data_IF_444368473641
#
_entry.id   IF_444368473641
#
_cell.length_a   1.000
_cell.length_b   1.000
_cell.length_c   1.000
_cell.angle_alpha   90.00
_cell.angle_beta   90.00
_cell.angle_gamma   90.00
#
_symmetry.space_group_name_H-M   'P 1'
#
loop_
_entity.id
_entity.type
_entity.pdbx_description
1 polymer ?
#
# COMPACT_ATOMS: atom_id res chain seq x y z
N UNK A 1 47.79 11.90 24.33
CA UNK A 1 48.97 10.86 23.61
C UNK A 1 47.88 10.10 23.35
N UNK A 2 47.59 9.69 22.51
CA UNK A 2 46.51 8.73 22.19
C UNK A 2 47.45 7.33 21.75
N UNK A 3 47.06 5.94 22.52
CA UNK A 3 47.34 5.02 22.23
C UNK A 3 47.07 4.55 20.63
N UNK A 4 47.93 4.58 19.68
CA UNK A 4 47.97 3.23 18.75
C UNK A 4 47.34 2.13 18.97
N UNK A 5 46.33 1.76 18.79
CA UNK A 5 46.32 0.23 18.93
C UNK A 5 46.63 -0.36 17.50
N UNK A 6 47.81 -1.02 17.75
CA UNK A 6 48.76 -2.00 16.79
C UNK A 6 47.45 -3.20 16.55
N UNK A 7 46.93 -2.99 15.39
CA UNK A 7 46.52 -4.25 14.73
C UNK A 7 47.50 -5.72 14.10
N UNK A 8 47.39 -6.61 14.68
CA UNK A 8 48.74 -7.41 14.18
C UNK A 8 48.70 -7.79 12.87
N UNK A 9 49.22 -7.75 11.89
CA UNK A 9 49.75 -7.94 10.74
C UNK A 9 49.55 -9.36 10.54
N UNK A 10 49.29 -10.40 11.59
CA UNK A 10 49.13 -11.89 11.60
C UNK A 10 48.48 -12.10 12.17
N UNK A 11 47.51 -13.11 12.27
CA UNK A 11 46.68 -13.96 13.43
C UNK A 11 46.54 -15.35 12.58
N UNK A 12 47.41 -16.17 13.27
CA UNK A 12 46.93 -17.79 13.37
C UNK A 12 45.67 -18.68 12.73
N UNK A 13 45.71 -19.28 11.61
CA UNK A 13 44.30 -19.17 11.75
C UNK A 13 43.97 -20.45 12.42
N UNK A 14 43.11 -19.94 13.57
CA UNK A 14 42.28 -21.21 14.64
C UNK A 14 41.58 -22.30 13.85
N UNK A 15 41.58 -22.78 13.09
CA UNK A 15 40.06 -23.90 12.33
C UNK A 15 39.61 -23.42 11.31
N UNK A 16 38.57 -24.03 11.18
CA UNK A 16 37.16 -23.03 10.14
C UNK A 16 36.29 -22.20 11.18
N UNK A 17 36.92 -21.07 11.56
CA UNK A 17 36.24 -20.22 11.97
C UNK A 17 35.11 -19.81 11.00
N UNK A 18 34.07 -20.50 11.21
CA UNK A 18 32.62 -20.16 11.36
C UNK A 18 31.69 -18.89 11.78
N UNK A 19 32.94 -17.93 11.98
CA UNK A 19 32.47 -16.59 12.33
C UNK A 19 31.18 -16.32 12.02
N UNK A 20 30.27 -16.28 12.58
CA UNK A 20 28.92 -15.47 12.41
C UNK A 20 28.77 -14.00 11.86
N UNK A 21 28.86 -13.74 10.85
CA UNK A 21 29.10 -12.62 10.31
C UNK A 21 27.88 -11.39 11.15
N UNK A 22 28.57 -10.32 11.28
CA UNK A 22 27.56 -9.25 12.14
C UNK A 22 26.23 -9.17 11.43
N UNK A 23 25.32 -9.39 11.80
CA UNK A 23 24.14 -9.14 11.56
C UNK A 23 24.09 -8.05 10.13
N UNK A 24 24.26 -6.83 11.11
CA UNK A 24 24.64 -5.79 10.02
C UNK A 24 25.40 -5.46 8.65
N UNK A 25 26.38 -6.66 8.75
CA UNK A 25 27.26 -6.99 7.51
C UNK A 25 26.46 -7.89 6.34
N UNK A 26 25.47 -9.34 7.05
CA UNK A 26 24.61 -9.82 6.40
C UNK A 26 23.92 -9.22 5.91
N UNK A 27 23.23 -8.05 6.44
CA UNK A 27 21.98 -6.98 5.64
C UNK A 27 22.42 -6.31 4.83
N UNK A 28 23.46 -5.62 5.17
CA UNK A 28 24.51 -5.13 3.62
C UNK A 28 24.34 -5.74 2.47
N UNK A 29 25.03 -7.28 2.45
CA UNK A 29 25.20 -8.33 1.48
C UNK A 29 23.79 -8.06 0.80
N UNK A 30 22.66 -8.97 1.49
CA UNK A 30 21.37 -8.93 0.90
C UNK A 30 21.12 -7.90 0.37
N UNK A 31 21.38 -6.72 0.94
CA UNK A 31 21.25 -5.16 0.23
C UNK A 31 21.34 -4.84 -0.97
N UNK A 32 22.67 -5.24 -1.37
CA UNK A 32 23.06 -5.51 -3.00
C UNK A 32 23.21 -6.61 -3.57
N UNK A 33 22.52 -7.41 -3.28
CA UNK A 33 21.64 -8.68 -3.86
C UNK A 33 20.43 -8.38 -3.89
N UNK A 34 19.66 -7.38 -3.21
CA UNK A 34 18.27 -7.68 -3.51
C UNK A 34 17.60 -6.49 -3.85
N UNK A 35 18.60 -5.23 -4.09
CA UNK A 35 18.19 -4.19 -5.01
C UNK A 35 18.38 -4.62 -6.49
N UNK A 36 17.16 -4.35 -7.15
CA UNK A 36 16.98 -3.87 -8.27
C UNK A 36 17.62 -2.98 -8.75
N UNK A 37 19.06 -2.85 -9.48
CA UNK A 37 19.62 -2.08 -9.14
C UNK A 37 19.78 -0.56 -9.67
N UNK A 38 21.13 0.14 -9.63
CA UNK A 38 20.97 1.63 -9.16
C UNK A 38 21.03 2.13 -10.89
N UNK A 39 21.06 1.09 -11.54
CA UNK A 39 21.31 1.13 -13.30
C UNK A 39 19.98 1.22 -13.73
N UNK A 40 18.61 1.45 -13.45
CA UNK A 40 17.55 1.58 -14.12
C UNK A 40 16.93 2.43 -12.82
N UNK A 41 16.41 3.68 -12.87
CA UNK A 41 15.41 3.86 -12.33
C UNK A 41 14.52 3.10 -11.63
N UNK A 42 14.22 2.54 -10.22
CA UNK A 42 13.15 2.03 -9.92
C UNK A 42 11.93 2.55 -10.29
N UNK A 43 11.34 2.11 -11.44
CA UNK A 43 9.99 2.19 -11.49
C UNK A 43 9.34 1.37 -10.33
N UNK A 44 8.73 1.99 -9.78
CA UNK A 44 7.96 1.74 -8.17
C UNK A 44 6.85 0.23 -8.33
N UNK A 45 7.34 -0.20 -7.52
CA UNK A 45 6.95 -2.00 -7.54
C UNK A 45 5.42 -1.85 -7.45
N UNK A 46 4.67 -1.99 -8.56
CA UNK A 46 3.42 -2.65 -8.15
C UNK A 46 2.83 -4.13 -7.94
N UNK A 47 1.89 -4.38 -7.50
CA UNK A 47 1.40 -5.83 -7.26
C UNK A 47 1.75 -6.57 -8.30
N UNK A 48 1.54 -6.68 -9.57
CA UNK A 48 1.90 -7.12 -10.18
C UNK A 48 3.65 -7.79 -10.40
N UNK A 49 4.57 -6.95 -10.41
CA UNK A 49 5.63 -6.82 -10.66
C UNK A 49 6.14 -7.45 -9.56
N UNK A 50 5.51 -6.96 -7.80
CA UNK A 50 5.82 -7.82 -6.59
C UNK A 50 5.65 -9.55 -7.35
N UNK A 51 4.30 -9.29 -7.61
CA UNK A 51 3.61 -11.34 -7.91
C UNK A 51 4.86 -12.22 -8.83
N UNK A 52 5.32 -11.40 -9.91
CA UNK A 52 6.69 -11.84 -10.85
C UNK A 52 8.04 -11.91 -9.84
N UNK A 53 7.89 -10.73 -9.10
CA UNK A 53 9.62 -11.00 -8.28
C UNK A 53 9.45 -12.27 -7.31
N UNK A 54 7.96 -12.44 -6.69
CA UNK A 54 7.75 -12.91 -5.65
C UNK A 54 7.62 -14.05 -5.72
N UNK A 55 7.75 -14.73 -7.00
CA UNK A 55 7.00 -15.99 -8.06
C UNK A 55 8.23 -16.99 -8.57
N UNK A 56 8.94 -15.97 -9.15
CA UNK A 56 9.86 -15.97 -10.10
C UNK A 56 11.92 -15.91 -9.87
N UNK A 57 12.31 -16.17 -10.03
CA UNK A 57 14.17 -15.54 -10.14
C UNK A 57 15.21 -16.17 -8.88
N UNK A 58 15.83 -15.10 -9.05
CA UNK A 58 16.93 -15.25 -7.60
C UNK A 58 16.42 -15.05 -6.25
N UNK A 59 14.98 -14.26 -6.52
CA UNK A 59 14.30 -13.69 -5.13
C UNK A 59 13.83 -14.48 -4.29
N UNK A 60 12.77 -15.83 -4.99
CA UNK A 60 11.90 -16.71 -4.42
C UNK A 60 13.61 -17.72 -4.29
N UNK A 61 14.18 -17.68 -4.49
CA UNK A 61 15.58 -18.63 -4.05
C UNK A 61 16.08 -18.55 -3.11
N UNK A 62 16.17 -17.12 -2.84
CA UNK A 62 16.55 -16.40 -1.28
C UNK A 62 15.96 -16.66 -0.29
N UNK A 63 14.39 -16.55 -0.41
CA UNK A 63 13.45 -16.70 0.62
C UNK A 63 13.22 -17.71 1.23
N UNK A 64 13.86 -19.09 0.12
CA UNK A 64 13.27 -20.52 0.53
C UNK A 64 14.53 -20.92 1.32
N UNK A 65 15.63 -20.23 1.45
CA UNK A 65 16.71 -20.59 2.47
C UNK A 65 16.64 -21.40 4.04
N UNK A 66 15.99 -20.27 4.66
CA UNK A 66 15.17 -20.70 5.78
C UNK A 66 14.08 -19.36 6.31
N UNK A 67 13.46 -19.63 7.26
CA UNK A 67 12.42 -18.58 8.14
C UNK A 67 12.94 -17.09 8.45
N UNK A 68 14.24 -17.32 8.97
CA UNK A 68 14.74 -16.37 9.25
C UNK A 68 15.44 -15.36 8.67
N UNK A 69 15.93 -15.70 7.38
CA UNK A 69 16.49 -15.56 6.25
C UNK A 69 15.64 -14.66 5.53
N UNK A 70 14.33 -15.31 5.12
CA UNK A 70 13.20 -14.70 4.26
C UNK A 70 12.87 -13.74 5.11
N UNK A 71 13.01 -13.21 6.48
CA UNK A 71 12.48 -12.05 7.09
C UNK A 71 13.02 -11.08 6.73
N UNK A 72 14.95 -11.45 6.92
CA UNK A 72 15.53 -10.01 6.53
C UNK A 72 15.69 -9.87 5.03
N UNK A 73 15.58 -10.67 4.23
CA UNK A 73 15.66 -10.35 2.92
C UNK A 73 14.10 -9.36 2.64
N UNK A 74 12.64 -9.94 2.92
CA UNK A 74 11.75 -8.99 3.17
C UNK A 74 11.89 -7.66 3.62
N UNK A 75 12.28 -7.74 4.27
CA UNK A 75 12.72 -6.42 5.51
C UNK A 75 13.80 -5.45 4.54
N UNK A 76 14.61 -5.99 4.18
CA UNK A 76 15.58 -5.29 3.12
C UNK A 76 14.83 -4.69 2.11
N UNK A 77 14.31 -5.61 1.32
CA UNK A 77 13.27 -5.50 0.28
C UNK A 77 12.54 -4.36 0.50
N UNK A 78 11.30 -4.79 1.23
CA UNK A 78 10.90 -3.89 1.63
C UNK A 78 11.21 -2.04 1.95
N UNK A 79 12.26 -2.36 2.09
CA UNK A 79 13.28 -1.08 2.98
C UNK A 79 13.42 -0.55 1.64
N UNK A 80 14.26 -0.57 0.80
CA UNK A 80 14.76 -0.50 0.06
C UNK A 80 14.07 0.14 -1.79
N UNK A 81 13.01 -0.38 -1.89
CA UNK A 81 12.34 -0.05 -2.62
C UNK A 81 11.02 0.48 -2.72
N UNK A 82 10.64 1.23 -3.51
CA UNK A 82 8.99 2.13 -3.63
C UNK A 82 7.68 1.11 -4.07
N UNK A 83 7.12 1.58 -3.30
CA UNK A 83 5.79 0.20 -3.74
C UNK A 83 4.88 1.52 -4.35
N UNK A 84 4.28 0.92 -5.40
CA UNK A 84 2.89 1.70 -6.04
C UNK A 84 1.65 0.59 -6.18
N UNK A 85 0.94 0.87 -5.27
CA UNK A 85 -0.70 0.43 -5.36
C UNK A 85 -1.81 1.36 -5.98
N UNK A 86 -1.95 0.57 -7.23
CA UNK A 86 -3.37 1.61 -7.91
C UNK A 86 -4.50 0.92 -7.53
N UNK A 87 -5.50 1.42 -7.89
CA UNK A 87 -6.83 1.10 -7.64
C UNK A 87 -7.21 0.21 -9.06
N UNK A 88 -7.64 -0.52 -8.87
CA UNK A 88 -8.42 -1.30 -10.57
C UNK A 88 -9.57 -0.82 -10.88
N UNK A 89 -9.78 -0.82 -12.36
CA UNK A 89 -10.96 -0.73 -13.10
C UNK A 89 -11.36 -2.15 -12.82
N UNK A 90 -13.01 -2.11 -12.28
CA UNK A 90 -13.53 -3.42 -12.37
C UNK A 90 -13.65 -4.27 -13.29
N UNK A 91 -13.05 -5.23 -13.41
CA UNK A 91 -13.04 -6.47 -14.33
C UNK A 91 -13.90 -7.53 -14.23
N UNK A 92 -15.32 -7.61 -13.25
CA UNK A 92 -15.40 -8.74 -13.25
C UNK A 92 -17.06 -8.75 -12.49
N UNK A 93 -17.78 -9.53 -12.90
CA UNK A 93 -19.32 -9.63 -12.58
C UNK A 93 -19.55 -9.48 -11.18
N UNK A 94 -18.84 -10.24 -10.46
CA UNK A 94 -18.65 -10.10 -9.14
C UNK A 94 -18.72 -8.92 -8.46
N UNK A 95 -17.89 -8.06 -8.97
CA UNK A 95 -17.55 -6.50 -8.25
C UNK A 95 -18.43 -5.70 -8.43
N UNK A 96 -19.66 -6.08 -9.69
CA UNK A 96 -20.58 -5.20 -10.48
C UNK A 96 -20.75 -3.69 -8.96
N UNK A 97 -20.97 -4.11 -7.98
CA UNK A 97 -22.14 -3.42 -6.69
C UNK A 97 -21.03 -2.16 -6.24
N UNK A 98 -19.50 -2.39 -6.77
CA UNK A 98 -18.47 -1.25 -6.36
C UNK A 98 -17.81 -0.42 -7.71
N UNK A 99 -18.14 0.61 -7.99
CA UNK A 99 -17.80 1.18 -8.69
C UNK A 99 -16.68 1.34 -9.36
N UNK A 100 -15.36 1.60 -8.05
CA UNK A 100 -13.91 1.41 -8.32
C UNK A 100 -13.85 -0.10 -7.31
N UNK A 101 -12.98 -1.06 -7.47
CA UNK A 101 -12.40 -1.68 -6.21
C UNK A 101 -10.69 -1.09 -5.86
N UNK A 102 -10.97 -0.98 -4.58
CA UNK A 102 -9.90 -0.43 -3.64
C UNK A 102 -8.57 -1.27 -4.11
N UNK A 103 -7.34 -0.28 -4.02
CA UNK A 103 -5.76 -0.76 -4.15
C UNK A 103 -5.43 -2.31 -4.00
N UNK A 104 -4.88 -3.33 -4.73
CA UNK A 104 -4.30 -4.36 -4.30
C UNK A 104 -3.22 -4.00 -3.07
N UNK A 105 -3.34 -3.97 -1.86
CA UNK A 105 -2.29 -3.66 -0.57
C UNK A 105 -1.52 -5.09 -0.45
N UNK A 106 -0.76 -5.66 0.31
CA UNK A 106 0.14 -6.73 0.04
C UNK A 106 -0.20 -7.57 1.32
N UNK A 107 -0.24 -8.66 1.98
CA UNK A 107 -0.56 -9.46 2.96
C UNK A 107 -0.51 -8.80 4.63
N UNK A 108 -1.44 -8.79 5.32
CA UNK A 108 -0.89 -8.00 6.63
C UNK A 108 0.47 -8.22 7.36
N UNK A 109 0.77 -9.86 7.39
CA UNK A 109 1.91 -9.92 7.66
C UNK A 109 3.18 -9.85 7.11
N UNK A 110 3.28 -9.13 5.78
CA UNK A 110 4.42 -7.85 5.21
C UNK A 110 4.47 -6.53 5.60
N UNK A 111 3.26 -6.13 5.99
CA UNK A 111 2.50 -4.51 5.79
C UNK A 111 3.82 -3.95 6.92
N UNK A 112 4.28 -4.56 7.48
CA UNK A 112 5.17 -3.80 9.03
C UNK A 112 6.67 -3.67 8.59
N UNK A 113 7.24 -4.33 7.03
CA UNK A 113 8.28 -3.89 6.53
C UNK A 113 8.13 -3.39 5.47
N UNK A 114 6.90 -2.31 5.20
CA UNK A 114 6.79 -1.10 4.48
C UNK A 114 7.22 -0.05 5.17
N UNK A 115 8.06 1.07 4.51
CA UNK A 115 8.90 2.32 4.82
C UNK A 115 8.36 3.49 4.04
N UNK A 116 8.58 2.86 2.49
CA UNK A 116 8.14 3.93 1.46
C UNK A 116 6.60 3.25 0.81
N UNK A 117 5.97 4.04 0.63
CA UNK A 117 4.37 3.87 0.13
C UNK A 117 3.98 4.70 -0.96
N UNK A 118 3.40 4.23 -2.35
CA UNK A 118 2.39 5.58 -2.83
C UNK A 118 1.00 4.32 -3.21
N UNK A 119 0.06 4.75 -2.52
CA UNK A 119 -1.11 4.29 -3.04
C UNK A 119 -2.24 5.27 -3.55
N UNK A 120 -2.90 4.62 -4.60
CA UNK A 120 -3.45 5.49 -5.41
C UNK A 120 -5.34 4.89 -4.60
N UNK A 121 -6.04 5.99 -4.06
CA UNK A 121 -7.55 5.34 -3.98
C UNK A 121 -8.67 6.46 -4.40
N UNK A 122 -9.78 5.90 -4.89
CA UNK A 122 -11.02 6.52 -5.62
C UNK A 122 -12.10 6.32 -4.15
N UNK A 123 -12.34 7.91 -4.32
CA UNK A 123 -13.06 7.78 -3.74
C UNK A 123 -14.81 8.60 -4.23
N UNK A 124 -15.98 7.70 -3.67
CA UNK A 124 -17.25 7.75 -4.79
C UNK A 124 -18.19 8.32 -3.69
N UNK A 125 -19.50 9.00 -4.18
CA UNK A 125 -20.47 9.06 -3.24
C UNK A 125 -21.56 8.53 -4.08
N UNK A 126 -21.56 7.09 -4.80
CA UNK A 126 -22.11 6.90 -5.32
C UNK A 126 -22.32 5.12 -5.24
N UNK A 127 -23.23 4.20 -5.44
CA UNK A 127 -22.78 2.79 -5.54
C UNK A 127 -23.87 2.37 -6.53
N UNK A 128 -23.78 0.89 -6.88
CA UNK A 128 -24.73 0.18 -7.66
C UNK A 128 -24.87 -1.21 -6.53
N UNK A 129 -26.19 -1.67 -6.89
CA UNK A 129 -26.42 -2.94 -6.41
C UNK A 129 -27.36 -3.33 -7.38
N UNK A 130 -27.05 -4.85 -7.35
CA UNK A 130 -27.96 -5.63 -8.11
C UNK A 130 -29.41 -5.11 -7.32
N UNK A 131 -30.71 -5.73 -8.12
CA UNK A 131 -31.76 -6.08 -7.86
C UNK A 131 -32.01 -7.30 -6.64
N UNK A 132 -33.17 -6.99 -5.27
CA UNK A 132 -32.81 -8.29 -5.26
C UNK A 132 -33.46 -9.57 -5.98
N UNK A 133 -34.12 -8.77 -6.84
CA UNK A 133 -34.46 -10.35 -7.72
C UNK A 133 -33.68 -11.10 -8.59
N UNK A 134 -32.48 -10.37 -8.64
CA UNK A 134 -31.40 -10.98 -9.97
C UNK A 134 -30.51 -11.45 -9.36
N UNK A 135 -30.19 -11.20 -7.88
CA UNK A 135 -29.53 -11.69 -6.66
C UNK A 135 -29.40 -13.17 -6.55
N UNK A 136 -30.73 -13.67 -6.70
CA UNK A 136 -31.35 -15.11 -6.56
C UNK A 136 -31.28 -15.33 -7.82
N UNK A 137 -31.37 -14.95 -9.15
CA UNK A 137 -31.39 -15.57 -10.38
C UNK A 137 -30.11 -15.17 -11.57
N UNK A 138 -29.02 -15.42 -11.39
CA UNK A 138 -27.91 -14.88 -11.97
C UNK A 138 -27.61 -15.41 -13.38
N UNK A 139 -28.45 -16.30 -14.05
CA UNK A 139 -28.53 -16.09 -15.60
C UNK A 139 -29.86 -15.25 -16.46
N UNK A 140 -30.18 -14.08 -15.52
CA UNK A 140 -31.29 -13.38 -15.98
C UNK A 140 -30.41 -11.55 -16.89
N UNK A 141 -30.93 -11.11 -17.48
CA UNK A 141 -30.70 -9.89 -17.24
C UNK A 141 -30.42 -8.85 -16.06
N UNK A 142 -29.55 -8.62 -15.28
CA UNK A 142 -29.39 -7.96 -14.42
C UNK A 142 -29.71 -6.77 -14.63
N UNK A 143 -30.45 -6.43 -13.19
CA UNK A 143 -30.58 -5.06 -13.53
C UNK A 143 -30.34 -4.14 -12.33
N UNK A 144 -29.39 -3.21 -12.31
CA UNK A 144 -28.52 -2.57 -11.70
C UNK A 144 -29.09 -1.47 -11.32
N UNK A 145 -29.50 -1.62 -9.98
CA UNK A 145 -29.93 -0.31 -9.39
C UNK A 145 -28.99 0.97 -8.62
N UNK A 146 -28.71 1.96 -9.07
CA UNK A 146 -27.91 3.37 -8.69
C UNK A 146 -28.38 3.75 -7.14
N UNK A 147 -27.32 3.85 -6.02
CA UNK A 147 -27.38 4.35 -5.13
C UNK A 147 -26.63 5.32 -4.75
N UNK A 148 -27.34 6.31 -3.84
CA UNK A 148 -26.13 7.19 -3.15
C UNK A 148 -26.35 7.17 -2.08
N UNK A 149 -24.69 7.63 -1.85
CA UNK A 149 -23.84 7.67 -0.03
C UNK A 149 -25.01 8.26 0.75
N UNK A 150 -25.55 8.02 1.57
CA UNK A 150 -26.31 9.12 2.51
C UNK A 150 -25.38 9.17 4.12
N UNK A 151 -24.56 8.40 4.29
CA UNK A 151 -24.04 8.51 5.73
C UNK A 151 -22.58 7.91 5.51
N UNK A 152 -21.90 7.84 6.79
CA UNK A 152 -20.57 7.15 7.11
C UNK A 152 -20.60 6.02 7.17
N UNK A 153 -21.60 5.24 7.32
CA UNK A 153 -21.78 3.88 7.41
C UNK A 153 -22.31 3.34 5.99
N UNK A 154 -22.76 4.02 5.25
CA UNK A 154 -22.92 3.79 4.09
C UNK A 154 -21.67 3.91 2.97
N UNK A 155 -20.67 4.86 3.39
CA UNK A 155 -19.61 5.16 2.86
C UNK A 155 -18.51 4.29 2.92
N UNK A 156 -18.35 3.71 4.35
CA UNK A 156 -17.54 2.38 4.52
C UNK A 156 -17.95 0.85 4.40
N UNK A 157 -19.53 0.83 3.86
CA UNK A 157 -19.98 -0.58 3.09
C UNK A 157 -19.95 -0.22 1.73
N UNK A 158 -20.05 0.77 0.90
CA UNK A 158 -20.00 0.87 -0.77
C UNK A 158 -18.52 1.12 -0.92
N UNK A 159 -17.78 2.06 -0.59
CA UNK A 159 -16.59 2.87 -0.97
C UNK A 159 -15.31 1.96 -0.45
N UNK A 160 -15.09 1.42 -1.46
CA UNK A 160 -13.65 0.11 -0.96
C UNK A 160 -12.58 1.25 -0.54
N UNK A 161 -12.26 2.53 -1.22
CA UNK A 161 -11.48 3.49 -1.08
C UNK A 161 -11.20 3.78 0.30
N UNK A 162 -12.66 4.49 0.69
CA UNK A 162 -13.22 4.69 2.26
C UNK A 162 -12.49 3.77 2.82
N UNK A 163 -12.99 2.23 3.15
CA UNK A 163 -12.21 1.69 3.88
C UNK A 163 -10.63 0.67 4.05
N UNK A 164 -10.47 1.25 3.14
CA UNK A 164 -8.93 1.65 2.63
C UNK A 164 -8.10 2.61 3.65
N UNK A 165 -8.72 3.40 3.07
CA UNK A 165 -8.10 5.06 3.91
C UNK A 165 -8.71 5.13 5.11
N UNK A 166 -9.60 4.04 5.66
CA UNK A 166 -9.93 3.94 6.95
C UNK A 166 -8.19 2.87 8.24
N UNK A 167 -8.40 1.89 6.95
CA UNK A 167 -7.54 0.99 7.62
C UNK A 167 -5.65 1.36 7.31
N UNK A 168 -5.63 2.01 6.56
CA UNK A 168 -4.63 2.52 5.70
C UNK A 168 -3.09 2.70 6.57
N UNK A 169 -3.37 2.88 7.75
CA UNK A 169 -2.56 3.41 8.71
C UNK A 169 -3.08 2.63 10.37
N UNK A 170 -3.46 1.90 10.16
CA UNK A 170 -4.09 1.18 11.48
C UNK A 170 -3.18 0.03 11.84
N UNK A 171 -2.61 0.02 13.13
CA UNK A 171 -1.91 -0.43 14.12
C UNK A 171 -1.77 -2.02 13.53
N UNK A 172 -3.13 -2.87 13.46
CA UNK A 172 -3.70 -4.09 13.15
C UNK A 172 -3.98 -4.54 12.19
N UNK A 173 -4.10 -3.57 11.34
CA UNK A 173 -4.64 -4.44 9.88
C UNK A 173 -3.61 -3.59 8.43
N UNK A 174 -3.17 -2.10 8.59
CA UNK A 174 -2.96 -0.94 8.21
C UNK A 174 -1.22 -1.53 8.11
N UNK A 175 -0.22 0.00 7.33
CA UNK A 175 0.95 -0.39 7.49
C UNK A 175 0.95 0.59 8.73
N UNK A 176 1.91 0.27 10.05
CA UNK A 176 2.04 0.77 10.43
C UNK A 176 3.83 1.19 11.70
N UNK A 177 4.60 0.61 10.53
CA UNK A 177 5.98 1.02 10.42
C UNK A 177 6.42 2.12 9.34
N UNK A 178 5.58 3.13 8.27
CA UNK A 178 6.06 4.21 7.40
C UNK A 178 6.99 5.15 7.53
N UNK A 179 7.74 5.10 7.12
CA UNK A 179 8.41 6.13 7.14
C UNK A 179 7.37 7.73 6.36
N UNK A 180 7.29 7.12 5.14
CA UNK A 180 6.65 7.80 3.86
C UNK A 180 5.73 7.30 3.40
N UNK A 181 4.17 7.94 2.76
CA UNK A 181 3.40 8.01 2.61
C UNK A 181 2.95 9.21 1.63
N UNK A 182 3.01 8.54 0.50
CA UNK A 182 2.19 9.20 -0.69
C UNK A 182 0.78 8.39 -1.33
N UNK A 183 -0.22 9.47 -0.95
CA UNK A 183 -1.87 8.88 -1.64
C UNK A 183 -2.17 9.50 -2.38
N UNK A 184 -2.42 8.92 -3.57
CA UNK A 184 -2.91 9.86 -4.65
C UNK A 184 -4.31 9.49 -4.60
N UNK A 185 -5.01 10.30 -4.12
CA UNK A 185 -7.09 10.50 -4.57
C UNK A 185 -7.28 10.79 -5.85
N UNK A 186 -8.35 9.98 -6.17
CA UNK A 186 -9.32 10.43 -7.12
C UNK A 186 -11.03 11.02 -6.45
N UNK A 187 -11.48 11.43 -6.91
CA UNK A 187 -12.67 11.54 -6.59
C UNK A 187 -13.70 11.69 -7.61
N UNK A 188 -14.73 10.63 -7.26
CA UNK A 188 -15.74 10.48 -8.54
C UNK A 188 -17.26 11.07 -7.60
N UNK A 189 -17.12 11.97 -7.52
CA UNK A 189 -18.65 12.55 -7.09
C UNK A 189 -19.81 13.06 -7.87
N UNK A 190 -20.71 12.74 -7.96
CA UNK A 190 -21.91 12.96 -8.94
C UNK A 190 -22.03 14.42 -8.54
N UNK A 191 -21.79 15.00 -9.60
CA UNK A 191 -22.23 16.75 -9.66
C UNK A 191 -23.76 17.08 -9.01
N UNK A 192 -23.64 17.77 -7.82
CA UNK A 192 -24.66 18.74 -7.13
C UNK A 192 -25.00 18.17 -5.57
N UNK A 193 -23.93 16.83 -5.47
CA UNK A 193 -23.89 16.44 -3.98
C UNK A 193 -22.58 16.46 -3.43
N UNK A 194 -21.96 17.28 -3.89
CA UNK A 194 -20.29 17.96 -3.30
C UNK A 194 -20.13 18.00 -1.92
N UNK A 195 -21.24 19.16 -0.91
CA UNK A 195 -21.07 19.63 -0.04
C UNK A 195 -22.09 18.44 0.97
N UNK A 196 -22.60 18.14 0.69
CA UNK A 196 -23.22 16.48 1.53
C UNK A 196 -22.20 15.34 1.48
N UNK A 197 -21.55 14.99 0.50
CA UNK A 197 -20.33 14.24 0.30
C UNK A 197 -18.96 14.49 1.17
N UNK A 198 -18.86 16.00 1.28
CA UNK A 198 -17.53 16.57 2.14
C UNK A 198 -18.10 16.04 3.38
N UNK A 199 -19.47 16.37 3.70
CA UNK A 199 -19.72 16.36 5.27
C UNK A 199 -19.94 15.15 6.12
N UNK A 200 -20.29 13.88 4.80
CA UNK A 200 -19.97 12.54 5.06
C UNK A 200 -18.25 12.19 5.50
N UNK A 201 -17.26 12.80 4.48
CA UNK A 201 -16.17 12.47 4.44
C UNK A 201 -15.90 12.82 5.99
N UNK A 202 -15.80 14.76 5.92
CA UNK A 202 -15.66 15.03 7.23
C UNK A 202 -16.39 14.07 8.86
N UNK A 203 -17.38 13.56 8.70
CA UNK A 203 -17.66 12.87 9.61
C UNK A 203 -17.17 11.41 9.95
N UNK A 204 -16.26 10.66 8.53
CA UNK A 204 -16.08 9.76 8.88
C UNK A 204 -14.46 9.95 9.60
N UNK A 205 -14.09 11.07 9.39
CA UNK A 205 -12.88 11.17 10.06
C UNK A 205 -11.51 10.59 10.14
N UNK A 206 -10.87 10.48 8.40
CA UNK A 206 -9.88 9.96 7.98
C UNK A 206 -8.68 10.17 9.04
N UNK A 207 -7.70 9.26 9.30
CA UNK A 207 -6.26 9.79 10.11
C UNK A 207 -5.64 8.97 9.02
N UNK A 208 -4.26 9.51 8.73
CA UNK A 208 -2.86 8.87 7.97
C UNK A 208 -2.22 9.26 8.86
N UNK A 209 -1.36 8.26 9.21
CA UNK A 209 0.05 8.25 9.55
C UNK A 209 1.25 7.83 8.97
N UNK A 210 2.62 8.59 9.24
CA UNK A 210 3.95 8.25 8.55
C UNK A 210 4.77 8.97 9.83
N UNK A 211 6.15 8.10 9.79
CA UNK A 211 7.11 9.27 10.65
C UNK A 211 7.64 10.43 9.99
N UNK A 212 7.77 10.37 8.77
CA UNK A 212 8.81 11.57 8.17
C UNK A 212 7.76 12.56 7.26
N UNK A 213 6.87 12.18 6.61
CA UNK A 213 5.92 12.39 5.73
C UNK A 213 4.92 12.31 4.95
N UNK A 214 3.57 12.91 5.28
CA UNK A 214 2.84 12.02 4.64
C UNK A 214 2.21 13.36 3.59
N UNK A 215 2.25 12.64 2.23
CA UNK A 215 1.71 13.76 0.83
C UNK A 215 0.57 13.05 0.44
N UNK A 216 -0.47 13.79 0.30
CA UNK A 216 -1.88 13.60 -0.28
C UNK A 216 -1.95 14.40 -1.93
N UNK A 217 -1.98 13.94 -2.87
CA UNK A 217 -2.54 14.72 -3.99
C UNK A 217 -4.09 14.36 -4.77
N UNK A 218 -4.57 15.03 -4.88
CA UNK A 218 -5.94 15.06 -5.71
C UNK A 218 -5.72 14.79 -7.40
N UNK A 219 -6.12 14.23 -7.61
CA UNK A 219 -5.74 13.93 -9.09
C UNK A 219 -7.34 13.37 -9.38
N UNK A 220 -7.51 14.42 -11.20
CA UNK A 220 -8.94 13.95 -11.93
C UNK A 220 -9.31 12.45 -12.14
N UNK A 221 -10.09 12.41 -12.11
CA UNK A 221 -10.53 10.84 -12.11
C UNK A 221 -10.15 11.04 -13.63
N UNK A 222 -9.86 9.55 -14.30
CA UNK A 222 -9.90 9.38 -15.84
C UNK A 222 -11.19 9.26 -16.52
N UNK A 223 -12.28 9.35 -15.81
CA UNK A 223 -13.42 9.50 -16.57
C UNK A 223 -13.98 11.01 -16.73
N UNK A 224 -13.23 12.20 -16.37
CA UNK A 224 -13.28 13.61 -16.71
C UNK A 224 -13.96 13.90 -15.73
N UNK A 225 -14.63 13.46 -14.35
CA UNK A 225 -15.16 14.54 -13.37
C UNK A 225 -14.52 15.19 -12.64
N UNK A 226 -15.37 16.01 -12.13
CA UNK A 226 -14.72 17.17 -11.80
C UNK A 226 -13.83 17.04 -10.04
N UNK A 227 -12.97 17.84 -10.35
CA UNK A 227 -12.30 17.27 -9.38
C UNK A 227 -12.49 18.02 -7.91
N UNK A 228 -12.37 17.23 -7.01
CA UNK A 228 -13.08 17.90 -5.66
C UNK A 228 -11.46 17.97 -4.40
N UNK A 229 -10.28 19.73 -4.70
CA UNK A 229 -9.36 19.36 -3.87
C UNK A 229 -9.36 19.48 -2.52
N UNK A 230 -10.82 19.94 -1.70
CA UNK A 230 -11.19 20.22 -0.26
C UNK A 230 -11.46 18.82 0.20
N UNK A 231 -11.10 17.56 -0.45
CA UNK A 231 -10.98 16.67 0.36
C UNK A 231 -9.73 15.83 0.90
N UNK A 232 -8.77 16.60 0.16
CA UNK A 232 -7.60 16.43 1.11
C UNK A 232 -7.16 16.75 1.93
N UNK A 233 -8.01 18.47 2.51
CA UNK A 233 -7.88 19.13 3.35
C UNK A 233 -8.77 18.49 4.33
N UNK A 234 -9.51 17.14 4.51
CA UNK A 234 -10.85 16.67 5.64
C UNK A 234 -9.64 15.28 6.12
N UNK A 235 -8.78 14.91 5.36
CA UNK A 235 -7.79 14.04 5.58
C UNK A 235 -6.92 14.42 6.84
N UNK A 236 -6.96 14.06 7.96
CA UNK A 236 -6.35 14.15 9.12
C UNK A 236 -4.57 13.20 9.12
N UNK A 237 -3.46 14.16 9.29
CA UNK A 237 -2.27 14.33 8.71
C UNK A 237 -1.31 14.03 10.24
N UNK A 238 -1.49 12.41 11.17
CA UNK A 238 -0.27 12.38 11.90
C UNK A 238 1.10 12.44 11.78
N UNK A 239 2.37 12.74 12.16
CA UNK A 239 3.55 12.52 12.14
C UNK A 239 4.15 11.51 13.57
N UNK A 240 4.41 10.74 13.04
CA UNK A 240 4.88 9.89 14.44
C UNK A 240 6.76 10.75 14.86
N UNK A 241 6.65 9.94 16.26
CA UNK A 241 8.43 10.55 16.39
C UNK A 241 8.99 9.22 16.59
#
# INVERSE_FOLDING_TARGET
MSDMVLIPEYVAPVGPMFQRLPVEITLKIIEQLVLVGPRYKPQAIDQKRFGILNAFGSFIKMRSINKTFCQWIMEVFYHNNDFLFKHITVCNWKSWCETALGPCLPPTWVRGFLRRITVHICLEDNYRILTPHDANNPSGPSTITPGTIGSVEDLYRYCPGARVLRDLTDASKGFSNLNTLHICLYTNFNAGHDQKTLDIIRQAGFRVRARDSVTIEVLKHPDGRKLCQQVADLIEIELGE
#
